data_IF_757603377170
#
_entry.id   IF_757603377170
#
_cell.length_a   1.000
_cell.length_b   1.000
_cell.length_c   1.000
_cell.angle_alpha   90.00
_cell.angle_beta   90.00
_cell.angle_gamma   90.00
#
_symmetry.space_group_name_H-M   'P 1'
#
loop_
_entity.id
_entity.type
_entity.pdbx_description
1 polymer ?
2 non-polymer ?
3 non-polymer ?
4 water ?
#
# COMPACT_ATOMS: atom_id res chain seq x y z
N UNK A 3 -10.87 -15.03 -17.24
CA UNK A 3 -10.27 -15.08 -15.91
C UNK A 3 -9.20 -13.99 -15.75
N UNK A 4 -8.09 -14.11 -16.51
CA UNK A 4 -6.99 -13.16 -16.37
C UNK A 4 -7.33 -11.79 -16.90
N UNK A 5 -8.18 -11.68 -17.91
CA UNK A 5 -8.50 -10.35 -18.43
C UNK A 5 -9.29 -9.55 -17.41
N UNK A 6 -10.35 -10.15 -16.86
CA UNK A 6 -11.17 -9.45 -15.88
C UNK A 6 -10.37 -9.09 -14.64
N UNK A 7 -9.60 -10.05 -14.13
CA UNK A 7 -8.83 -9.77 -12.92
C UNK A 7 -7.79 -8.69 -13.17
N UNK A 8 -7.21 -8.70 -14.38
CA UNK A 8 -6.12 -7.77 -14.64
C UNK A 8 -6.62 -6.34 -14.75
N UNK A 9 -7.81 -6.14 -15.30
CA UNK A 9 -8.29 -4.77 -15.38
C UNK A 9 -8.72 -4.23 -14.02
N UNK A 10 -9.22 -5.11 -13.15
CA UNK A 10 -9.48 -4.71 -11.76
C UNK A 10 -8.16 -4.37 -11.06
N UNK A 11 -7.17 -5.26 -11.21
CA UNK A 11 -5.93 -5.06 -10.45
C UNK A 11 -5.23 -3.78 -10.90
N UNK A 12 -5.24 -3.48 -12.19
CA UNK A 12 -4.56 -2.30 -12.70
C UNK A 12 -5.10 -1.05 -12.04
N UNK A 13 -6.44 -0.96 -11.92
CA UNK A 13 -7.05 0.22 -11.33
C UNK A 13 -6.98 0.23 -9.81
N UNK A 14 -6.35 -0.77 -9.21
CA UNK A 14 -6.08 -0.78 -7.77
C UNK A 14 -4.59 -0.59 -7.50
N UNK A 15 -3.77 -0.34 -8.51
CA UNK A 15 -2.33 -0.26 -8.25
C UNK A 15 -1.96 1.06 -7.57
N UNK A 16 -1.05 0.94 -6.58
CA UNK A 16 -0.20 2.04 -6.15
C UNK A 16 1.10 1.82 -6.94
N UNK A 17 1.21 2.49 -8.07
CA UNK A 17 2.37 2.30 -8.95
C UNK A 17 3.58 2.98 -8.32
N UNK A 18 4.64 2.21 -8.02
CA UNK A 18 5.60 2.65 -7.02
C UNK A 18 7.03 2.74 -7.56
N UNK A 19 7.73 3.79 -7.14
CA UNK A 19 9.20 3.79 -7.22
C UNK A 19 9.72 4.38 -5.92
N UNK A 20 10.58 3.62 -5.22
CA UNK A 20 11.11 4.03 -3.92
C UNK A 20 12.57 3.63 -3.82
N UNK A 21 13.37 4.13 -4.74
CA UNK A 21 14.79 3.80 -4.76
C UNK A 21 15.60 4.86 -4.05
N UNK A 22 16.80 4.45 -3.61
CA UNK A 22 17.74 5.32 -2.92
C UNK A 22 18.27 6.43 -3.82
N UNK A 23 18.05 6.33 -5.13
CA UNK A 23 18.63 7.29 -6.07
C UNK A 23 17.61 7.69 -7.13
N UNK A 24 16.34 7.68 -6.78
CA UNK A 24 15.36 8.12 -7.75
C UNK A 24 15.60 9.57 -8.18
N UNK A 25 15.09 9.89 -9.37
CA UNK A 25 15.25 11.19 -9.99
C UNK A 25 13.88 11.71 -10.42
N UNK A 26 13.83 13.02 -10.72
CA UNK A 26 12.61 13.59 -11.28
C UNK A 26 12.23 12.87 -12.56
N UNK A 27 13.21 12.57 -13.42
CA UNK A 27 12.89 11.93 -14.69
C UNK A 27 12.22 10.58 -14.48
N UNK A 28 12.70 9.81 -13.52
CA UNK A 28 12.08 8.53 -13.26
C UNK A 28 10.68 8.68 -12.70
N UNK A 29 10.47 9.69 -11.84
CA UNK A 29 9.11 9.90 -11.30
C UNK A 29 8.17 10.40 -12.39
N UNK A 30 8.63 11.29 -13.26
CA UNK A 30 7.82 11.74 -14.40
C UNK A 30 7.41 10.55 -15.26
N UNK A 31 8.36 9.67 -15.59
CA UNK A 31 8.06 8.51 -16.40
C UNK A 31 7.03 7.64 -15.70
N UNK A 32 7.17 7.46 -14.39
CA UNK A 32 6.19 6.67 -13.65
C UNK A 32 4.80 7.28 -13.73
N UNK A 33 4.70 8.60 -13.59
CA UNK A 33 3.40 9.25 -13.73
C UNK A 33 2.79 8.98 -15.10
N UNK A 34 3.59 9.07 -16.16
CA UNK A 34 3.07 8.79 -17.49
C UNK A 34 2.61 7.34 -17.60
N UNK A 35 3.35 6.40 -16.97
CA UNK A 35 2.97 5.00 -17.03
C UNK A 35 1.67 4.72 -16.29
N UNK A 36 1.33 5.55 -15.30
CA UNK A 36 0.10 5.35 -14.54
C UNK A 36 -1.16 5.61 -15.36
N UNK A 37 -1.03 6.35 -16.47
CA UNK A 37 -2.15 6.64 -17.36
C UNK A 37 -2.06 5.64 -18.51
N UNK A 38 -2.86 4.58 -18.45
CA UNK A 38 -2.74 3.48 -19.42
C UNK A 38 -3.90 3.50 -20.42
N UNK A 39 -3.80 2.75 -21.53
CA UNK A 39 -4.91 2.69 -22.51
C UNK A 39 -6.18 2.07 -21.98
N UNK A 40 -6.12 1.39 -20.83
CA UNK A 40 -7.30 0.72 -20.29
C UNK A 40 -7.70 1.26 -18.94
N UNK A 41 -7.07 2.34 -18.48
CA UNK A 41 -7.40 2.85 -17.17
C UNK A 41 -6.22 3.54 -16.52
N UNK A 42 -6.52 4.30 -15.47
CA UNK A 42 -5.49 4.89 -14.63
C UNK A 42 -5.29 4.01 -13.41
N UNK A 43 -4.07 3.93 -12.91
CA UNK A 43 -3.86 3.31 -11.60
C UNK A 43 -4.54 4.16 -10.53
N UNK A 44 -4.74 3.56 -9.36
CA UNK A 44 -5.35 4.30 -8.26
C UNK A 44 -4.43 5.40 -7.76
N UNK A 45 -3.14 5.11 -7.76
CA UNK A 45 -2.18 6.01 -7.14
C UNK A 45 -0.81 5.78 -7.74
N UNK A 46 0.09 6.69 -7.38
CA UNK A 46 1.52 6.46 -7.47
C UNK A 46 2.04 6.53 -6.04
N UNK A 47 3.21 5.93 -5.83
CA UNK A 47 3.83 5.98 -4.51
C UNK A 47 5.31 6.25 -4.71
N UNK A 48 5.77 7.34 -4.08
CA UNK A 48 7.10 7.90 -4.32
C UNK A 48 7.59 8.49 -3.01
N UNK A 49 8.88 8.83 -2.92
CA UNK A 49 9.36 9.51 -1.74
C UNK A 49 8.82 10.96 -1.67
N UNK A 50 8.76 11.55 -0.47
CA UNK A 50 8.03 12.83 -0.32
C UNK A 50 8.57 13.93 -1.20
N UNK A 51 9.90 14.00 -1.37
CA UNK A 51 10.47 15.12 -2.11
C UNK A 51 10.03 15.14 -3.57
N UNK A 52 9.45 14.06 -4.08
CA UNK A 52 9.00 14.02 -5.47
C UNK A 52 7.53 14.36 -5.62
N UNK A 53 6.82 14.62 -4.52
CA UNK A 53 5.38 14.87 -4.62
C UNK A 53 5.08 16.09 -5.49
N UNK A 54 5.78 17.23 -5.33
CA UNK A 54 5.42 18.38 -6.18
C UNK A 54 5.57 18.10 -7.68
N UNK A 55 6.68 17.50 -8.10
CA UNK A 55 6.85 17.29 -9.54
C UNK A 55 5.85 16.25 -10.04
N UNK A 56 5.56 15.23 -9.23
CA UNK A 56 4.55 14.26 -9.63
C UNK A 56 3.18 14.90 -9.76
N UNK A 57 2.80 15.75 -8.81
CA UNK A 57 1.49 16.39 -8.90
C UNK A 57 1.37 17.22 -10.17
N UNK A 58 2.42 17.96 -10.53
CA UNK A 58 2.29 18.75 -11.75
C UNK A 58 2.28 17.87 -12.99
N UNK A 59 3.02 16.76 -12.98
CA UNK A 59 2.99 15.86 -14.13
C UNK A 59 1.62 15.23 -14.31
N UNK A 60 1.03 14.79 -13.20
CA UNK A 60 -0.32 14.20 -13.27
C UNK A 60 -1.35 15.21 -13.75
N UNK A 61 -1.26 16.46 -13.29
CA UNK A 61 -2.20 17.46 -13.79
C UNK A 61 -1.99 17.70 -15.27
N UNK A 62 -0.74 17.80 -15.71
CA UNK A 62 -0.44 18.17 -17.09
C UNK A 62 -0.82 17.10 -18.10
N UNK A 63 -0.92 15.84 -17.67
CA UNK A 63 -1.41 14.77 -18.54
C UNK A 63 -2.91 14.52 -18.35
N UNK A 64 -3.60 15.35 -17.57
CA UNK A 64 -5.05 15.24 -17.48
C UNK A 64 -5.50 14.11 -16.59
N UNK A 65 -4.68 13.71 -15.61
CA UNK A 65 -5.08 12.68 -14.65
C UNK A 65 -4.94 13.19 -13.22
N UNK A 66 -5.68 14.26 -12.88
CA UNK A 66 -5.50 14.88 -11.56
C UNK A 66 -6.00 14.05 -10.41
N UNK A 67 -6.76 12.99 -10.68
CA UNK A 67 -7.32 12.21 -9.60
C UNK A 67 -6.51 10.98 -9.26
N UNK A 68 -5.38 10.73 -9.94
CA UNK A 68 -4.47 9.69 -9.48
C UNK A 68 -3.86 10.17 -8.17
N UNK A 69 -4.01 9.37 -7.11
CA UNK A 69 -3.58 9.80 -5.79
C UNK A 69 -2.07 9.69 -5.67
N UNK A 70 -1.49 10.50 -4.78
CA UNK A 70 -0.05 10.44 -4.52
C UNK A 70 0.14 9.94 -3.10
N UNK A 71 0.68 8.72 -2.98
CA UNK A 71 1.05 8.14 -1.72
C UNK A 71 2.56 8.28 -1.51
N UNK A 72 2.95 8.25 -0.24
CA UNK A 72 4.37 8.23 0.09
C UNK A 72 4.56 7.34 1.30
N UNK A 73 5.79 7.29 1.83
CA UNK A 73 6.13 6.41 2.93
C UNK A 73 6.83 7.18 4.05
N UNK A 74 6.61 6.75 5.29
CA UNK A 74 7.30 7.33 6.46
C UNK A 74 7.67 6.24 7.44
N UNK A 75 8.56 6.59 8.36
CA UNK A 75 9.17 5.63 9.26
C UNK A 75 9.77 4.47 8.49
N UNK A 76 10.37 4.75 7.33
CA UNK A 76 10.56 3.75 6.29
C UNK A 76 12.03 3.61 5.88
N UNK A 77 12.48 2.38 5.64
CA UNK A 77 11.73 1.11 5.72
C UNK A 77 11.78 0.45 7.08
N UNK A 78 12.53 1.06 8.01
CA UNK A 78 12.94 0.40 9.25
C UNK A 78 11.80 0.04 10.21
N UNK A 79 10.73 0.84 10.29
CA UNK A 79 9.81 0.59 11.39
C UNK A 79 10.44 0.76 12.74
N UNK A 80 11.31 1.76 12.88
CA UNK A 80 11.85 2.02 14.21
C UNK A 80 10.74 2.47 15.17
N UNK A 81 11.07 2.43 16.46
CA UNK A 81 10.09 2.69 17.50
C UNK A 81 10.19 4.09 18.08
N UNK A 82 10.78 5.04 17.37
CA UNK A 82 10.88 6.43 17.81
C UNK A 82 9.67 7.15 17.25
N UNK A 83 8.69 7.42 18.11
CA UNK A 83 7.45 8.05 17.67
C UNK A 83 7.72 9.47 17.18
N UNK A 84 8.61 10.21 17.85
CA UNK A 84 8.89 11.58 17.42
C UNK A 84 9.37 11.61 15.98
N UNK A 85 10.25 10.68 15.60
CA UNK A 85 10.74 10.67 14.23
C UNK A 85 9.64 10.25 13.28
N UNK A 86 8.89 9.19 13.62
CA UNK A 86 7.83 8.74 12.71
C UNK A 86 6.80 9.84 12.49
N UNK A 87 6.45 10.54 13.58
CA UNK A 87 5.45 11.61 13.49
C UNK A 87 6.01 12.80 12.73
N UNK A 88 7.27 13.19 12.97
CA UNK A 88 7.88 14.27 12.21
C UNK A 88 7.91 13.94 10.73
N UNK A 89 8.27 12.70 10.37
CA UNK A 89 8.30 12.32 8.97
C UNK A 89 6.90 12.35 8.36
N UNK A 90 5.89 11.89 9.12
CA UNK A 90 4.52 11.93 8.62
C UNK A 90 4.04 13.37 8.44
N UNK A 91 4.35 14.24 9.39
CA UNK A 91 4.02 15.66 9.24
C UNK A 91 4.72 16.27 8.03
N UNK A 92 5.99 15.90 7.79
CA UNK A 92 6.68 16.41 6.62
C UNK A 92 6.05 15.91 5.33
N UNK A 93 5.66 14.61 5.28
CA UNK A 93 5.00 14.09 4.09
C UNK A 93 3.71 14.84 3.79
N UNK A 94 2.95 15.16 4.83
CA UNK A 94 1.74 15.97 4.66
C UNK A 94 2.10 17.33 4.07
N UNK A 95 3.17 17.95 4.59
CA UNK A 95 3.57 19.27 4.09
C UNK A 95 4.04 19.20 2.63
N UNK A 96 4.71 18.11 2.23
CA UNK A 96 5.12 17.93 0.85
C UNK A 96 3.94 17.75 -0.08
N UNK A 97 2.76 17.45 0.47
CA UNK A 97 1.52 17.39 -0.32
C UNK A 97 0.93 16.01 -0.51
N UNK A 98 1.38 15.01 0.25
CA UNK A 98 0.86 13.65 0.08
C UNK A 98 -0.65 13.58 0.24
N UNK A 99 -1.27 12.71 -0.58
CA UNK A 99 -2.65 12.34 -0.34
C UNK A 99 -2.78 11.19 0.64
N UNK A 100 -1.75 10.34 0.70
CA UNK A 100 -1.75 9.14 1.53
C UNK A 100 -0.35 8.95 2.05
N UNK A 101 -0.27 8.42 3.27
CA UNK A 101 0.99 8.08 3.90
C UNK A 101 0.95 6.62 4.31
N UNK A 102 1.99 5.86 3.90
CA UNK A 102 2.15 4.47 4.25
C UNK A 102 3.28 4.47 5.30
N UNK A 103 2.94 4.29 6.58
CA UNK A 103 3.91 4.32 7.68
C UNK A 103 4.30 2.90 8.06
N UNK A 104 5.56 2.68 8.44
CA UNK A 104 5.97 1.36 8.89
C UNK A 104 5.74 1.22 10.38
N UNK A 105 4.96 0.20 10.75
CA UNK A 105 4.71 -0.17 12.12
C UNK A 105 6.01 -0.57 12.81
N UNK A 106 6.12 -0.33 14.13
CA UNK A 106 7.36 -0.74 14.86
C UNK A 106 7.31 -2.22 15.18
N UNK A 107 7.56 -3.02 14.12
CA UNK A 107 7.39 -4.46 14.22
C UNK A 107 8.45 -5.13 15.08
N UNK A 108 9.68 -4.61 15.04
CA UNK A 108 10.72 -5.13 15.94
C UNK A 108 10.29 -4.97 17.39
N UNK A 109 9.79 -3.80 17.75
CA UNK A 109 9.39 -3.57 19.14
C UNK A 109 8.27 -4.54 19.53
N UNK A 110 7.34 -4.79 18.62
CA UNK A 110 6.31 -5.79 18.91
C UNK A 110 6.92 -7.17 19.13
N UNK A 111 7.90 -7.55 18.28
CA UNK A 111 8.55 -8.85 18.43
C UNK A 111 9.26 -8.98 19.75
N UNK A 112 9.74 -7.86 20.32
CA UNK A 112 10.39 -7.80 21.61
C UNK A 112 9.39 -7.69 22.77
N UNK A 113 8.10 -7.66 22.47
CA UNK A 113 7.08 -7.72 23.49
C UNK A 113 6.34 -6.43 23.75
N UNK A 114 6.64 -5.37 23.02
CA UNK A 114 6.01 -4.08 23.28
C UNK A 114 4.87 -3.89 22.27
N UNK A 115 3.62 -4.09 22.73
CA UNK A 115 2.46 -3.85 21.89
C UNK A 115 2.00 -2.39 21.95
N UNK A 116 2.36 -1.67 22.99
CA UNK A 116 1.80 -0.33 23.11
C UNK A 116 2.45 0.67 22.16
N UNK A 117 3.75 0.54 21.87
CA UNK A 117 4.38 1.58 21.07
C UNK A 117 3.79 1.59 19.66
N UNK A 118 3.42 0.41 19.13
CA UNK A 118 2.79 0.38 17.83
C UNK A 118 1.46 1.09 17.81
N UNK A 119 0.66 0.91 18.87
CA UNK A 119 -0.59 1.65 18.96
C UNK A 119 -0.30 3.16 18.99
N UNK A 120 0.61 3.59 19.88
CA UNK A 120 0.82 5.02 20.05
C UNK A 120 1.39 5.65 18.79
N UNK A 121 2.30 4.94 18.10
CA UNK A 121 2.91 5.47 16.89
C UNK A 121 1.86 5.61 15.80
N UNK A 122 1.08 4.55 15.56
CA UNK A 122 0.05 4.64 14.52
C UNK A 122 -0.96 5.72 14.87
N UNK A 123 -1.41 5.75 16.13
CA UNK A 123 -2.44 6.72 16.51
C UNK A 123 -1.97 8.15 16.28
N UNK A 124 -0.72 8.46 16.66
CA UNK A 124 -0.19 9.81 16.46
C UNK A 124 -0.16 10.16 14.99
N UNK A 125 0.34 9.23 14.17
CA UNK A 125 0.41 9.49 12.73
C UNK A 125 -0.99 9.64 12.14
N UNK A 126 -1.94 8.80 12.57
CA UNK A 126 -3.31 8.92 12.08
C UNK A 126 -3.92 10.27 12.42
N UNK A 127 -3.64 10.79 13.61
CA UNK A 127 -4.24 12.06 13.99
C UNK A 127 -3.72 13.20 13.13
N UNK A 128 -2.43 13.17 12.77
CA UNK A 128 -1.90 14.18 11.86
C UNK A 128 -2.52 14.03 10.47
N UNK A 129 -2.56 12.80 9.97
CA UNK A 129 -3.11 12.58 8.63
C UNK A 129 -4.58 12.94 8.57
N UNK A 130 -5.37 12.53 9.57
CA UNK A 130 -6.81 12.77 9.52
C UNK A 130 -7.12 14.26 9.49
N UNK A 131 -6.34 15.05 10.22
CA UNK A 131 -6.57 16.49 10.21
C UNK A 131 -6.42 17.08 8.82
N UNK A 132 -5.52 16.49 8.03
CA UNK A 132 -5.23 16.93 6.67
C UNK A 132 -6.01 16.18 5.61
N UNK A 133 -6.99 15.35 6.00
CA UNK A 133 -7.70 14.52 5.03
C UNK A 133 -6.75 13.66 4.20
N UNK A 134 -5.77 13.07 4.87
CA UNK A 134 -4.78 12.18 4.25
C UNK A 134 -5.03 10.78 4.79
N UNK A 135 -5.13 9.78 3.90
CA UNK A 135 -5.30 8.41 4.39
C UNK A 135 -3.98 7.85 4.89
N UNK A 136 -4.07 7.01 5.93
CA UNK A 136 -2.90 6.37 6.56
C UNK A 136 -2.96 4.87 6.31
N UNK A 137 -1.95 4.34 5.61
CA UNK A 137 -1.78 2.91 5.52
C UNK A 137 -0.67 2.50 6.49
N UNK A 138 -0.77 1.30 7.08
CA UNK A 138 0.24 0.85 8.04
C UNK A 138 0.86 -0.44 7.51
N UNK A 139 2.19 -0.40 7.31
CA UNK A 139 2.98 -1.54 6.86
C UNK A 139 3.42 -2.34 8.08
N UNK A 140 3.05 -3.62 8.18
CA UNK A 140 3.44 -4.39 9.35
C UNK A 140 4.69 -5.24 9.13
N UNK A 141 5.13 -5.41 7.88
CA UNK A 141 6.32 -6.18 7.52
C UNK A 141 6.17 -7.66 7.87
N UNK A 142 5.17 -8.29 7.24
CA UNK A 142 4.87 -9.69 7.49
C UNK A 142 6.08 -10.60 7.28
N UNK A 143 6.94 -10.28 6.31
CA UNK A 143 8.10 -11.13 6.02
C UNK A 143 9.13 -11.14 7.13
N UNK A 144 9.15 -10.13 7.97
CA UNK A 144 10.02 -10.12 9.13
C UNK A 144 9.31 -10.55 10.41
N UNK A 145 8.01 -10.26 10.54
CA UNK A 145 7.28 -10.79 11.69
C UNK A 145 7.23 -12.31 11.65
N UNK A 146 6.96 -12.86 10.46
CA UNK A 146 7.00 -14.29 10.16
C UNK A 146 5.84 -15.08 10.77
N UNK A 147 5.61 -14.89 12.06
CA UNK A 147 4.74 -15.75 12.83
C UNK A 147 3.29 -15.29 12.67
N UNK A 148 2.38 -16.24 12.43
CA UNK A 148 0.97 -15.89 12.20
C UNK A 148 0.39 -15.06 13.35
N UNK A 149 0.68 -15.43 14.61
CA UNK A 149 0.12 -14.70 15.74
C UNK A 149 0.60 -13.25 15.78
N UNK A 150 1.88 -13.03 15.42
CA UNK A 150 2.40 -11.68 15.40
C UNK A 150 1.81 -10.88 14.23
N UNK A 151 1.62 -11.51 13.06
CA UNK A 151 0.98 -10.82 11.95
C UNK A 151 -0.43 -10.40 12.35
N UNK A 152 -1.17 -11.31 13.01
CA UNK A 152 -2.50 -10.93 13.46
C UNK A 152 -2.45 -9.79 14.48
N UNK A 153 -1.53 -9.88 15.44
CA UNK A 153 -1.44 -8.87 16.49
C UNK A 153 -1.10 -7.50 15.92
N UNK A 154 -0.10 -7.44 15.03
CA UNK A 154 0.27 -6.16 14.44
C UNK A 154 -0.91 -5.57 13.66
N UNK A 155 -1.62 -6.44 12.95
CA UNK A 155 -2.80 -5.98 12.21
C UNK A 155 -3.85 -5.40 13.14
N UNK A 156 -4.13 -6.12 14.24
CA UNK A 156 -5.11 -5.69 15.22
C UNK A 156 -4.73 -4.36 15.82
N UNK A 157 -3.48 -4.24 16.31
CA UNK A 157 -3.03 -3.00 16.92
C UNK A 157 -3.20 -1.84 15.95
N UNK A 158 -2.78 -2.06 14.70
CA UNK A 158 -2.86 -1.01 13.70
C UNK A 158 -4.28 -0.57 13.48
N UNK A 159 -5.21 -1.53 13.38
CA UNK A 159 -6.62 -1.20 13.18
C UNK A 159 -7.17 -0.44 14.38
N UNK A 160 -6.85 -0.93 15.59
CA UNK A 160 -7.34 -0.26 16.80
C UNK A 160 -6.85 1.18 16.87
N UNK A 161 -5.64 1.43 16.37
CA UNK A 161 -5.04 2.75 16.43
C UNK A 161 -5.51 3.66 15.31
N UNK A 162 -6.30 3.16 14.38
CA UNK A 162 -6.90 4.00 13.35
C UNK A 162 -6.36 3.82 11.94
N UNK A 163 -5.64 2.74 11.66
CA UNK A 163 -5.18 2.56 10.26
C UNK A 163 -6.37 2.59 9.31
N UNK A 164 -6.19 3.27 8.17
CA UNK A 164 -7.15 3.23 7.07
C UNK A 164 -6.94 2.07 6.13
N UNK A 165 -5.71 1.53 6.09
CA UNK A 165 -5.34 0.33 5.38
C UNK A 165 -4.31 -0.39 6.25
N UNK A 166 -4.28 -1.71 6.14
CA UNK A 166 -3.13 -2.48 6.60
C UNK A 166 -2.44 -3.08 5.36
N UNK A 167 -1.12 -3.04 5.39
CA UNK A 167 -0.27 -3.31 4.23
C UNK A 167 0.80 -4.32 4.61
N UNK A 168 1.08 -5.28 3.72
CA UNK A 168 1.96 -6.39 4.12
C UNK A 168 3.39 -5.94 4.41
N UNK A 169 3.96 -5.10 3.54
CA UNK A 169 5.42 -5.12 3.43
C UNK A 169 5.93 -3.81 2.86
N UNK A 170 7.22 -3.55 3.10
CA UNK A 170 7.89 -2.40 2.51
C UNK A 170 8.42 -2.65 1.11
N UNK A 171 8.59 -3.91 0.68
CA UNK A 171 9.33 -4.20 -0.54
C UNK A 171 10.83 -4.13 -0.36
N UNK A 172 11.33 -3.83 0.84
CA UNK A 172 12.76 -3.63 1.07
C UNK A 172 13.39 -4.75 1.86
N UNK A 173 12.64 -5.77 2.22
CA UNK A 173 13.13 -6.92 2.97
C UNK A 173 13.06 -8.14 2.06
N UNK A 174 13.61 -9.26 2.55
CA UNK A 174 13.73 -10.45 1.71
C UNK A 174 12.38 -11.04 1.30
N UNK A 175 11.40 -11.04 2.19
CA UNK A 175 10.10 -11.65 1.93
C UNK A 175 9.06 -10.57 2.11
N UNK A 176 8.24 -10.36 1.08
CA UNK A 176 7.21 -9.33 1.10
C UNK A 176 5.85 -10.01 1.03
N UNK A 177 4.94 -9.56 0.16
CA UNK A 177 3.60 -10.17 0.18
C UNK A 177 3.64 -11.65 -0.19
N UNK A 178 2.80 -12.45 0.45
CA UNK A 178 2.46 -13.80 0.00
C UNK A 178 0.95 -13.99 0.15
N UNK A 179 0.39 -14.95 -0.57
CA UNK A 179 -1.05 -15.20 -0.37
C UNK A 179 -1.38 -15.62 1.06
N UNK A 180 -0.51 -16.41 1.70
CA UNK A 180 -0.70 -16.77 3.11
C UNK A 180 -0.81 -15.55 3.99
N UNK A 181 0.13 -14.61 3.85
CA UNK A 181 0.12 -13.41 4.68
C UNK A 181 -1.13 -12.59 4.41
N UNK A 182 -1.52 -12.48 3.14
CA UNK A 182 -2.71 -11.73 2.77
C UNK A 182 -3.95 -12.32 3.41
N UNK A 183 -4.07 -13.65 3.39
CA UNK A 183 -5.24 -14.27 4.02
C UNK A 183 -5.29 -13.94 5.49
N UNK A 184 -4.16 -14.05 6.19
CA UNK A 184 -4.14 -13.78 7.62
C UNK A 184 -4.61 -12.35 7.89
N UNK A 185 -4.04 -11.38 7.16
CA UNK A 185 -4.38 -9.99 7.42
C UNK A 185 -5.83 -9.69 7.08
N UNK A 186 -6.31 -10.23 5.96
CA UNK A 186 -7.70 -9.97 5.61
C UNK A 186 -8.65 -10.65 6.58
N UNK A 187 -8.27 -11.81 7.13
CA UNK A 187 -9.10 -12.39 8.18
C UNK A 187 -9.20 -11.50 9.40
N UNK A 188 -8.15 -10.75 9.74
CA UNK A 188 -8.24 -9.80 10.85
C UNK A 188 -9.23 -8.71 10.53
N UNK A 189 -9.17 -8.14 9.32
CA UNK A 189 -10.16 -7.14 8.92
C UNK A 189 -11.56 -7.71 9.11
N UNK A 190 -11.78 -8.95 8.66
CA UNK A 190 -13.08 -9.61 8.77
C UNK A 190 -13.47 -9.79 10.23
N UNK A 191 -12.57 -10.37 11.04
CA UNK A 191 -12.87 -10.68 12.43
C UNK A 191 -13.16 -9.44 13.25
N UNK A 192 -12.50 -8.32 12.91
CA UNK A 192 -12.67 -7.09 13.65
C UNK A 192 -13.89 -6.30 13.15
N UNK A 193 -14.51 -6.74 12.06
CA UNK A 193 -15.71 -6.12 11.54
C UNK A 193 -15.47 -4.78 10.90
N UNK A 194 -14.25 -4.53 10.42
CA UNK A 194 -13.83 -3.23 9.88
C UNK A 194 -13.72 -3.25 8.36
N UNK A 195 -14.31 -4.22 7.68
CA UNK A 195 -14.19 -4.25 6.24
C UNK A 195 -14.68 -2.95 5.59
N UNK A 196 -15.66 -2.24 6.19
CA UNK A 196 -16.09 -1.00 5.55
C UNK A 196 -15.04 0.11 5.65
N UNK A 197 -14.19 0.09 6.69
CA UNK A 197 -13.33 1.23 6.96
C UNK A 197 -11.84 0.96 6.82
N UNK A 198 -11.42 -0.27 6.63
CA UNK A 198 -10.02 -0.63 6.57
C UNK A 198 -9.77 -1.40 5.28
N UNK A 199 -8.89 -0.86 4.45
CA UNK A 199 -8.48 -1.56 3.26
C UNK A 199 -7.26 -2.46 3.47
N UNK A 200 -6.99 -3.26 2.45
CA UNK A 200 -5.83 -4.15 2.46
C UNK A 200 -4.94 -3.86 1.25
N UNK A 201 -3.62 -3.90 1.49
CA UNK A 201 -2.64 -3.67 0.42
C UNK A 201 -1.53 -4.70 0.49
N UNK A 202 -1.56 -5.73 -0.37
CA UNK A 202 -0.36 -6.57 -0.51
C UNK A 202 0.67 -5.76 -1.32
N UNK A 203 1.94 -5.86 -0.90
CA UNK A 203 2.97 -5.06 -1.55
C UNK A 203 4.29 -5.81 -1.53
N UNK A 204 5.03 -5.65 -2.63
CA UNK A 204 6.35 -6.24 -2.78
C UNK A 204 6.22 -7.64 -3.28
N UNK A 205 6.99 -7.99 -4.32
CA UNK A 205 6.91 -9.32 -4.90
C UNK A 205 5.57 -9.71 -5.47
N UNK A 206 4.72 -8.77 -5.83
CA UNK A 206 3.52 -9.06 -6.61
C UNK A 206 3.91 -8.78 -8.05
N UNK A 207 4.22 -9.83 -8.79
CA UNK A 207 4.95 -9.69 -10.04
C UNK A 207 4.08 -9.82 -11.28
N UNK A 208 3.11 -10.75 -11.26
CA UNK A 208 2.42 -11.11 -12.48
C UNK A 208 0.91 -10.94 -12.36
N UNK A 209 0.28 -10.92 -13.52
CA UNK A 209 -1.17 -10.93 -13.55
C UNK A 209 -1.73 -12.12 -12.78
N UNK A 210 -1.06 -13.28 -12.90
CA UNK A 210 -1.48 -14.46 -12.16
C UNK A 210 -1.42 -14.23 -10.65
N UNK A 211 -0.34 -13.60 -10.18
CA UNK A 211 -0.24 -13.26 -8.75
C UNK A 211 -1.42 -12.39 -8.33
N UNK A 212 -1.67 -11.33 -9.10
CA UNK A 212 -2.72 -10.38 -8.72
C UNK A 212 -4.08 -11.09 -8.64
N UNK A 213 -4.34 -11.98 -9.59
CA UNK A 213 -5.60 -12.74 -9.60
C UNK A 213 -5.77 -13.53 -8.31
N UNK A 214 -4.68 -14.10 -7.79
CA UNK A 214 -4.75 -14.85 -6.53
C UNK A 214 -5.19 -13.95 -5.37
N UNK A 215 -4.55 -12.78 -5.24
CA UNK A 215 -4.88 -11.88 -4.14
C UNK A 215 -6.31 -11.40 -4.23
N UNK A 216 -6.78 -11.07 -5.42
CA UNK A 216 -8.17 -10.64 -5.54
C UNK A 216 -9.14 -11.78 -5.20
N UNK A 217 -8.77 -13.02 -5.50
CA UNK A 217 -9.64 -14.15 -5.17
C UNK A 217 -9.87 -14.26 -3.67
N UNK A 218 -8.82 -14.03 -2.85
CA UNK A 218 -8.96 -14.03 -1.40
C UNK A 218 -9.94 -12.93 -0.96
N UNK A 219 -9.76 -11.71 -1.49
CA UNK A 219 -10.66 -10.61 -1.13
C UNK A 219 -12.10 -10.97 -1.47
N UNK A 220 -12.32 -11.48 -2.68
CA UNK A 220 -13.69 -11.77 -3.10
C UNK A 220 -14.31 -12.85 -2.24
N UNK A 221 -13.52 -13.85 -1.86
CA UNK A 221 -14.01 -14.93 -0.99
C UNK A 221 -14.43 -14.42 0.39
N UNK A 222 -13.59 -13.57 1.00
CA UNK A 222 -13.85 -13.10 2.35
C UNK A 222 -14.94 -12.05 2.41
N UNK A 223 -15.00 -11.13 1.44
CA UNK A 223 -15.82 -9.94 1.56
C UNK A 223 -16.85 -9.79 0.46
N UNK A 224 -16.84 -10.66 -0.52
CA UNK A 224 -17.72 -10.53 -1.68
C UNK A 224 -17.07 -9.78 -2.82
N UNK A 225 -17.52 -10.07 -4.04
CA UNK A 225 -16.90 -9.52 -5.24
C UNK A 225 -17.03 -8.02 -5.32
N UNK A 226 -17.96 -7.41 -4.60
CA UNK A 226 -18.15 -5.96 -4.66
C UNK A 226 -17.33 -5.20 -3.62
N UNK A 227 -16.47 -5.88 -2.87
CA UNK A 227 -15.75 -5.16 -1.82
C UNK A 227 -14.55 -4.39 -2.37
N UNK A 228 -13.69 -5.04 -3.15
CA UNK A 228 -12.45 -4.38 -3.54
C UNK A 228 -12.75 -3.19 -4.41
N UNK A 229 -12.11 -2.08 -4.08
CA UNK A 229 -12.17 -0.82 -4.82
C UNK A 229 -11.03 0.01 -4.27
N UNK A 230 -10.85 1.22 -4.81
CA UNK A 230 -9.64 1.97 -4.43
C UNK A 230 -9.60 2.30 -2.94
N UNK A 231 -10.75 2.48 -2.28
CA UNK A 231 -10.69 2.77 -0.85
C UNK A 231 -10.39 1.53 -0.03
N UNK A 232 -10.58 0.34 -0.60
CA UNK A 232 -10.45 -0.89 0.17
C UNK A 232 -9.33 -1.82 -0.24
N UNK A 233 -8.66 -1.55 -1.35
CA UNK A 233 -7.70 -2.52 -1.88
C UNK A 233 -6.69 -1.79 -2.75
N UNK A 234 -5.40 -2.07 -2.54
CA UNK A 234 -4.39 -1.58 -3.45
C UNK A 234 -3.33 -2.65 -3.65
N UNK A 235 -2.69 -2.63 -4.82
CA UNK A 235 -1.47 -3.42 -5.03
C UNK A 235 -0.24 -2.51 -4.98
N UNK A 236 0.68 -2.78 -4.06
CA UNK A 236 1.94 -2.03 -4.05
C UNK A 236 2.89 -2.72 -5.00
N UNK A 237 3.14 -2.12 -6.15
CA UNK A 237 3.80 -2.88 -7.21
C UNK A 237 4.37 -1.92 -8.26
N UNK A 238 5.11 -2.51 -9.20
CA UNK A 238 5.74 -1.76 -10.29
C UNK A 238 5.70 -2.58 -11.57
N UNK A 239 6.56 -3.60 -11.66
CA UNK A 239 6.61 -4.45 -12.85
C UNK A 239 5.26 -5.07 -13.16
N UNK A 240 4.45 -5.29 -12.13
CA UNK A 240 3.12 -5.86 -12.32
C UNK A 240 2.35 -5.13 -13.41
N UNK A 241 2.49 -3.80 -13.51
CA UNK A 241 1.67 -3.05 -14.45
C UNK A 241 1.86 -3.57 -15.88
N UNK A 242 3.12 -3.79 -16.29
CA UNK A 242 3.36 -4.31 -17.63
C UNK A 242 2.78 -5.71 -17.81
N UNK A 243 2.79 -6.53 -16.74
CA UNK A 243 2.19 -7.86 -16.83
C UNK A 243 0.68 -7.78 -16.99
N UNK A 244 0.03 -6.87 -16.26
CA UNK A 244 -1.42 -6.70 -16.41
C UNK A 244 -1.76 -6.22 -17.81
N UNK A 245 -1.00 -5.25 -18.32
CA UNK A 245 -1.28 -4.74 -19.66
C UNK A 245 -1.09 -5.83 -20.71
N UNK A 246 -0.06 -6.66 -20.55
CA UNK A 246 0.15 -7.77 -21.47
C UNK A 246 -1.04 -8.73 -21.43
N UNK A 247 -1.55 -9.04 -20.23
CA UNK A 247 -2.71 -9.92 -20.16
C UNK A 247 -3.92 -9.33 -20.85
N UNK A 248 -3.98 -8.00 -20.92
CA UNK A 248 -5.08 -7.27 -21.54
C UNK A 248 -4.83 -6.96 -23.01
N UNK A 249 -3.74 -7.43 -23.61
CA UNK A 249 -3.50 -7.20 -25.01
C UNK A 249 -2.77 -5.92 -25.34
N UNK A 250 -2.10 -5.30 -24.35
CA UNK A 250 -1.29 -4.09 -24.55
C UNK A 250 0.18 -4.30 -24.19
N UNK A 251 1.07 -3.88 -25.09
X LIG B 1 4.69 0.45 0.09
X LIG B 1 5.18 1.59 -0.68
X LIG B 1 5.04 -0.91 -0.53
X LIG B 1 6.27 -1.00 -1.42
X LIG B 1 6.16 -0.11 -2.50
X LIG B 1 6.45 -2.41 -2.00
X LIG C 1 13.40 9.86 3.52
X LIG C 1 13.17 10.40 4.86
X LIG C 1 13.99 9.61 5.86
X LIG C 1 13.80 8.17 5.75
X LIG C 1 13.79 7.63 4.42
X LIG C 1 13.00 8.45 3.41
X LIG C 1 14.72 7.47 6.61
X LIG C 1 14.74 7.91 8.06
X LIG C 1 13.59 7.37 8.62
X LIG C 1 12.67 10.65 2.51
X LIG C 1 13.48 11.89 2.18
X LIG C 1 12.47 13.14 1.35
X LIG C 1 11.35 13.49 2.21
X LIG C 1 13.32 14.32 1.16
X LIG C 1 12.04 12.53 0.14
#
# INVERSE_FOLDING_TARGET
MTDLKASSLRALKLMDLTTLNDDDTDEKVIALCHQAKTPVGNTAAICIYPRFIPIARETLKEQGTPEIRIATVTNFPHGNDDIDIALAETRAAIAWGADEVDVVFPYRALMAGNEQVGFDLVKACKEACAAANVLLKVIIETGELKDEALIRKASEISIKAGADFIKTSTGKVAVNATPESARIMMEVIRDMGVEKTVGFKPAGGVRTAEDAQKYLAIADELFGADWADARHYRFGASSLLASLLKALGHGDGKSASSYHHHHHH
BU2 C1 O1 C2 C3 O3 C4
EPE N1 C2 C3 N4 C5 C6 C7 C8 O8 C9 C10 S O1S O2S O3S
#
